data_IF_262092251846
#
_entry.id   IF_262092251846
#
_cell.length_a   1.000
_cell.length_b   1.000
_cell.length_c   1.000
_cell.angle_alpha   90.00
_cell.angle_beta   90.00
_cell.angle_gamma   90.00
#
_symmetry.space_group_name_H-M   'P 1'
#
loop_
_entity.id
_entity.type
_entity.pdbx_description
1 polymer ?
#
# COMPACT_ATOMS: atom_id res chain seq x y z
N UNK A 1 -6.22 21.31 5.90
CA UNK A 1 -6.15 19.98 6.48
C UNK A 1 -6.41 19.49 4.84
N UNK A 2 -5.45 18.58 4.56
CA UNK A 2 -5.23 18.09 2.66
C UNK A 2 -6.61 16.88 3.01
N UNK A 3 -7.04 16.94 1.93
CA UNK A 3 -8.18 16.02 1.16
C UNK A 3 -7.70 15.23 0.43
N UNK A 4 -7.74 14.04 -0.16
CA UNK A 4 -7.38 13.35 -1.12
C UNK A 4 -9.02 12.15 -1.47
N UNK A 5 -8.82 12.71 -3.04
CA UNK A 5 -10.10 11.74 -3.94
C UNK A 5 -9.12 10.23 -4.16
N UNK A 6 -10.00 9.29 -3.36
CA UNK A 6 -9.36 8.16 -4.30
C UNK A 6 -9.54 8.02 -5.85
N UNK A 7 -10.33 8.38 -6.33
CA UNK A 7 -10.85 8.90 -7.85
C UNK A 7 -9.17 9.56 -8.81
N UNK A 8 -8.55 9.92 -7.95
CA UNK A 8 -7.52 11.37 -8.30
C UNK A 8 -6.33 10.59 -8.38
N UNK A 9 -6.07 9.52 -7.46
CA UNK A 9 -4.87 8.79 -7.96
C UNK A 9 -4.83 7.52 -8.79
N UNK A 10 -3.68 6.84 -9.36
CA UNK A 10 -3.15 6.04 -9.96
C UNK A 10 -3.39 4.40 -9.58
N UNK A 11 -3.65 3.56 -10.06
CA UNK A 11 -3.16 2.57 -9.20
C UNK A 11 -1.79 2.13 -9.88
N UNK A 12 -0.99 1.77 -8.87
CA UNK A 12 0.69 1.02 -9.14
C UNK A 12 0.03 -0.67 -9.24
N UNK A 13 0.61 -1.08 -10.26
CA UNK A 13 0.69 -2.18 -10.51
C UNK A 13 2.02 -2.78 -9.79
N UNK A 14 1.93 -3.93 -8.74
CA UNK A 14 3.33 -4.50 -8.43
C UNK A 14 2.60 -6.50 -9.06
N UNK A 15 3.93 -6.54 -9.80
CA UNK A 15 3.67 -8.30 -9.83
C UNK A 15 5.02 -8.92 -9.78
N UNK A 16 5.39 -10.25 -8.96
CA UNK A 16 6.46 -10.83 -9.07
C UNK A 16 7.57 -11.16 -10.21
N UNK A 17 8.20 -11.20 -9.98
CA UNK A 17 9.25 -11.97 -11.22
C UNK A 17 8.56 -12.91 -11.80
N UNK A 18 7.91 -13.75 -11.31
CA UNK A 18 7.76 -15.29 -11.83
C UNK A 18 6.36 -15.10 -12.51
N UNK A 19 5.44 -14.01 -12.07
CA UNK A 19 3.95 -14.07 -12.45
C UNK A 19 2.73 -14.57 -11.21
N UNK A 20 3.06 -15.50 -10.33
CA UNK A 20 2.62 -16.23 -9.26
C UNK A 20 2.22 -15.18 -8.45
N UNK A 21 2.48 -14.24 -8.46
CA UNK A 21 1.58 -12.72 -7.56
C UNK A 21 1.38 -11.58 -8.11
N UNK A 22 0.65 -11.07 -7.70
CA UNK A 22 -0.27 -9.99 -8.99
C UNK A 22 -1.27 -8.68 -7.72
N UNK A 23 -1.03 -7.65 -7.71
CA UNK A 23 -2.03 -6.68 -6.72
C UNK A 23 -1.60 -5.46 -7.41
N UNK A 24 -3.08 -4.28 -6.96
CA UNK A 24 -2.98 -3.40 -7.52
C UNK A 24 -3.24 -2.47 -6.61
N UNK A 25 -2.05 -1.36 -6.42
CA UNK A 25 -2.60 -0.34 -5.12
C UNK A 25 -2.41 1.01 -5.19
N UNK A 26 -3.64 1.83 -4.52
CA UNK A 26 -3.16 3.20 -4.38
C UNK A 26 -2.96 3.40 -2.78
N UNK A 27 -1.72 4.31 -2.82
CA UNK A 27 -1.64 4.79 -1.41
C UNK A 27 -1.92 6.17 -0.65
N UNK A 28 -3.07 5.85 -0.08
CA UNK A 28 -3.37 7.16 0.35
C UNK A 28 -2.68 7.91 1.52
N UNK A 29 -2.09 7.10 2.25
CA UNK A 29 -0.97 8.01 2.83
C UNK A 29 0.12 8.45 2.38
N UNK A 30 1.06 8.27 0.89
CA UNK A 30 1.57 9.22 0.62
C UNK A 30 0.94 10.28 -0.42
N UNK A 31 -0.22 10.16 -0.60
CA UNK A 31 -0.48 11.21 -1.28
C UNK A 31 -1.60 12.12 -0.13
N UNK A 32 -1.01 12.16 1.42
CA UNK A 32 -1.65 12.86 2.30
C UNK A 32 -0.35 13.17 2.57
N UNK A 33 0.75 12.79 1.89
CA UNK A 33 2.20 13.88 2.74
C UNK A 33 2.70 12.85 3.63
N UNK A 34 2.26 11.38 3.89
CA UNK A 34 3.45 10.53 4.38
C UNK A 34 5.02 10.48 3.43
N UNK A 35 6.45 10.40 4.25
CA UNK A 35 7.49 10.18 3.79
C UNK A 35 7.70 8.28 4.04
N UNK A 36 7.41 7.85 3.13
CA UNK A 36 7.76 6.90 3.00
C UNK A 36 8.77 6.35 3.67
N UNK A 37 9.53 4.90 4.51
CA UNK A 37 10.52 4.28 5.31
C UNK A 37 10.79 5.30 6.42
N UNK A 38 10.16 6.46 6.75
CA UNK A 38 10.32 7.29 7.73
C UNK A 38 9.50 7.47 8.85
N UNK A 39 9.99 7.47 10.45
CA UNK A 39 9.43 7.38 11.73
C UNK A 39 8.49 8.53 11.56
N UNK A 40 7.47 8.51 12.60
CA UNK A 40 6.74 9.74 12.90
C UNK A 40 7.53 11.17 12.84
N UNK A 41 8.77 10.89 13.56
CA UNK A 41 9.71 12.49 14.10
C UNK A 41 10.16 12.78 12.53
N UNK A 42 10.09 11.79 11.55
CA UNK A 42 10.82 12.26 10.25
C UNK A 42 10.08 12.20 9.01
N UNK A 43 8.65 13.02 9.51
CA UNK A 43 7.74 12.61 8.70
C UNK A 43 6.73 11.68 7.67
N UNK A 44 7.02 10.28 8.72
CA UNK A 44 6.68 9.20 8.00
C UNK A 44 4.95 9.68 8.72
N UNK A 45 4.13 8.45 8.50
CA UNK A 45 2.66 8.83 9.37
C UNK A 45 3.17 7.42 10.33
N UNK A 46 1.90 7.40 11.75
CA UNK A 46 1.92 6.40 12.19
C UNK A 46 1.59 4.95 11.76
N UNK A 47 0.91 5.27 10.67
CA UNK A 47 0.40 4.32 9.94
C UNK A 47 0.09 4.22 8.41
N UNK A 48 0.30 3.32 7.83
CA UNK A 48 -0.22 3.60 6.38
C UNK A 48 -1.25 3.21 5.79
N UNK A 49 -2.00 3.83 4.90
CA UNK A 49 -3.52 3.53 4.47
C UNK A 49 -3.48 3.54 3.01
N UNK A 50 -3.74 2.46 2.65
CA UNK A 50 -4.04 2.73 0.92
C UNK A 50 -5.10 1.44 0.60
N UNK A 51 -5.38 1.46 -0.61
CA UNK A 51 -6.69 0.51 -1.28
C UNK A 51 -6.22 -0.49 -2.08
N UNK A 52 -6.38 -1.94 -1.85
CA UNK A 52 -5.82 -2.89 -2.50
C UNK A 52 -7.22 -3.35 -3.72
N UNK A 53 -6.55 -3.66 -4.50
CA UNK A 53 -7.39 -4.20 -5.97
C UNK A 53 -6.99 -5.80 -6.38
N UNK A 54 -7.00 -6.51 -5.98
CA UNK A 54 -7.32 -7.96 -6.23
C UNK A 54 -7.63 -8.29 -7.74
N UNK A 55 -7.12 -8.86 -8.38
CA UNK A 55 -7.65 -9.65 -9.66
C UNK A 55 -8.42 -10.60 -9.49
N UNK A 56 -9.61 -11.34 -9.96
CA UNK A 56 -10.13 -12.95 -9.88
C UNK A 56 -8.43 -13.75 -9.88
N UNK A 57 -8.77 -14.69 -9.23
CA UNK A 57 -8.05 -15.54 -9.04
C UNK A 57 -6.68 -15.53 -8.98
N UNK A 58 -6.01 -13.94 -8.66
CA UNK A 58 -4.92 -13.15 -8.38
C UNK A 58 -4.06 -13.65 -7.25
N UNK A 59 -3.14 -13.94 -6.87
CA UNK A 59 -2.76 -13.70 -5.50
C UNK A 59 -1.68 -12.21 -5.26
N UNK A 60 -2.09 -11.25 -4.12
CA UNK A 60 -0.91 -10.25 -4.34
C UNK A 60 0.57 -10.46 -3.49
N UNK A 61 0.73 -11.61 -2.73
CA UNK A 61 1.92 -12.13 -2.09
C UNK A 61 1.88 -13.82 -1.68
N UNK A 62 2.95 -14.32 -1.26
CA UNK A 62 2.69 -15.60 -0.45
C UNK A 62 2.06 -15.31 0.99
N UNK A 63 1.95 -16.40 1.49
CA UNK A 63 1.91 -15.80 3.19
C UNK A 63 2.66 -15.85 3.74
N UNK A 64 3.02 -15.16 4.58
CA UNK A 64 3.85 -14.71 5.68
C UNK A 64 3.52 -13.62 6.61
N UNK A 65 4.65 -13.35 7.44
CA UNK A 65 3.59 -12.30 9.23
C UNK A 65 5.03 -11.42 8.89
N UNK A 66 4.73 -10.25 9.89
CA UNK A 66 5.22 -8.88 9.92
C UNK A 66 6.08 -9.51 11.44
N UNK A 67 6.89 -8.71 11.48
CA UNK A 67 7.64 -8.64 12.95
C UNK A 67 7.76 -7.29 13.35
N UNK A 68 7.63 -6.41 12.66
CA UNK A 68 7.21 -4.67 13.53
C UNK A 68 6.44 -3.91 13.12
N UNK A 69 5.28 -4.81 12.13
CA UNK A 69 3.88 -4.35 11.86
C UNK A 69 3.11 -5.10 12.14
N UNK A 70 1.86 -4.31 12.24
CA UNK A 70 0.87 -5.39 12.10
C UNK A 70 -0.12 -4.51 10.65
N UNK A 71 -1.21 -5.07 10.27
CA UNK A 71 -1.38 -5.11 8.92
C UNK A 71 -3.32 -5.48 8.59
N UNK A 72 -4.00 -5.00 8.42
CA UNK A 72 -5.03 -5.22 9.10
C UNK A 72 -5.83 -4.69 6.84
N UNK A 73 -7.01 -5.62 6.97
CA UNK A 73 -7.92 -5.36 5.53
C UNK A 73 -9.06 -4.96 5.70
#
# INVERSE_FOLDING_TARGET
MRKVNEYDLEWMERASPGGGFRGSWKGISSHLGAKGGKGTGQGGHPFDVGILKVSPWSKPWPLHSHSSQLEFY
#
